data_IF_644168169968
#
_entry.id   IF_644168169968
#
_cell.length_a   1.000
_cell.length_b   1.000
_cell.length_c   1.000
_cell.angle_alpha   90.00
_cell.angle_beta   90.00
_cell.angle_gamma   90.00
#
_symmetry.space_group_name_H-M   'P 1'
#
loop_
_entity.id
_entity.type
_entity.pdbx_description
1 polymer ?
#
# COMPACT_ATOMS: atom_id res chain seq x y z
N UNK A 1 -32.24 -24.66 0.61
CA UNK A 1 -32.45 -24.29 -0.75
C UNK A 1 -31.90 -22.42 -0.47
N UNK A 2 -31.92 -22.11 0.39
CA UNK A 2 -31.53 -20.28 0.49
C UNK A 2 -30.03 -20.37 0.56
N UNK A 3 -29.56 -21.32 1.78
CA UNK A 3 -28.36 -21.41 2.14
C UNK A 3 -26.92 -22.04 1.13
N UNK A 4 -28.11 -22.54 0.45
CA UNK A 4 -26.94 -22.82 -0.98
C UNK A 4 -26.53 -21.72 -2.20
N UNK A 5 -28.09 -21.39 -2.09
CA UNK A 5 -28.06 -20.10 -3.23
C UNK A 5 -27.26 -18.71 -2.45
N UNK A 6 -26.98 -18.39 -1.23
CA UNK A 6 -25.84 -17.41 -0.90
C UNK A 6 -24.78 -17.85 -0.72
N UNK A 7 -24.70 -19.32 -0.42
CA UNK A 7 -22.83 -19.86 -0.77
C UNK A 7 -22.53 -19.65 -2.14
N UNK A 8 -23.46 -20.30 -3.66
CA UNK A 8 -23.17 -19.54 -4.61
C UNK A 8 -22.56 -17.89 -5.22
N UNK A 9 -23.64 -17.49 -4.15
CA UNK A 9 -23.59 -16.28 -4.70
C UNK A 9 -22.13 -15.15 -4.35
N UNK A 10 -22.01 -16.06 -2.95
CA UNK A 10 -20.94 -15.71 -2.17
C UNK A 10 -19.08 -15.79 -3.01
N UNK A 11 -19.37 -17.47 -3.16
CA UNK A 11 -18.51 -17.57 -4.16
C UNK A 11 -18.33 -17.17 -5.47
N UNK A 12 -19.39 -16.68 -6.22
CA UNK A 12 -19.36 -16.21 -7.55
C UNK A 12 -18.50 -14.38 -7.11
N UNK A 13 -19.15 -14.05 -5.85
CA UNK A 13 -18.83 -12.41 -6.04
C UNK A 13 -16.92 -12.62 -5.75
N UNK A 14 -16.78 -13.39 -4.90
CA UNK A 14 -14.87 -14.47 -4.92
C UNK A 14 -14.32 -14.20 -6.10
N UNK A 15 -15.30 -15.19 -6.92
CA UNK A 15 -13.97 -15.15 -8.58
C UNK A 15 -14.57 -14.22 -9.32
N UNK A 16 -15.00 -13.25 -8.53
CA UNK A 16 -15.38 -11.64 -9.71
C UNK A 16 -14.36 -11.11 -9.17
N UNK A 17 -14.09 -10.67 -7.52
CA UNK A 17 -12.89 -10.03 -7.62
C UNK A 17 -11.67 -10.21 -7.36
N UNK A 18 -11.34 -11.64 -7.78
CA UNK A 18 -10.07 -12.35 -8.22
C UNK A 18 -9.67 -11.84 -9.26
N UNK A 19 -10.97 -12.18 -10.24
CA UNK A 19 -10.58 -11.48 -12.23
C UNK A 19 -10.01 -10.57 -11.78
N UNK A 20 -10.77 -9.67 -11.25
CA UNK A 20 -10.58 -8.19 -11.60
C UNK A 20 -9.30 -7.73 -11.05
N UNK A 21 -8.71 -7.97 -9.94
CA UNK A 21 -7.38 -8.41 -9.26
C UNK A 21 -6.21 -8.43 -10.31
N UNK A 22 -6.72 -10.02 -10.92
CA UNK A 22 -5.74 -10.81 -11.98
C UNK A 22 -5.46 -9.69 -12.83
N UNK A 23 -6.74 -9.13 -13.62
CA UNK A 23 -6.76 -8.25 -15.11
C UNK A 23 -5.86 -6.84 -14.43
N UNK A 24 -6.10 -6.31 -13.07
CA UNK A 24 -5.45 -5.01 -12.43
C UNK A 24 -3.64 -5.24 -12.58
N UNK A 25 -3.61 -6.02 -12.19
CA UNK A 25 -2.39 -6.43 -12.11
C UNK A 25 -1.45 -7.15 -13.03
N UNK A 26 -2.41 -7.16 -14.45
CA UNK A 26 -1.49 -8.17 -15.64
C UNK A 26 -1.45 -6.96 -16.49
N UNK A 27 -2.44 -5.68 -16.56
CA UNK A 27 -2.90 -5.03 -17.48
C UNK A 27 -2.43 -3.77 -17.15
N UNK A 28 -1.31 -3.88 -15.47
CA UNK A 28 -0.49 -2.71 -15.10
C UNK A 28 0.19 -1.66 -16.07
N UNK A 29 -0.41 -0.54 -16.67
CA UNK A 29 0.61 -0.24 -17.60
C UNK A 29 1.89 0.65 -17.17
N UNK A 30 3.11 0.99 -17.47
CA UNK A 30 4.19 1.36 -17.00
C UNK A 30 4.10 3.12 -16.31
N UNK A 31 4.55 2.94 -15.01
CA UNK A 31 4.33 4.99 -14.72
C UNK A 31 4.42 5.85 -15.56
N UNK A 32 3.29 6.85 -15.23
CA UNK A 32 3.56 7.70 -15.90
C UNK A 32 4.17 9.14 -15.19
N UNK A 33 5.36 8.98 -14.64
CA UNK A 33 6.08 9.73 -13.36
C UNK A 33 6.20 10.91 -14.13
N UNK A 34 5.81 11.92 -12.70
CA UNK A 34 6.36 13.36 -12.35
C UNK A 34 6.57 13.78 -11.01
N UNK A 35 6.46 14.66 -10.77
CA UNK A 35 6.66 15.49 -9.41
C UNK A 35 5.59 15.54 -8.36
N UNK A 36 5.55 14.91 -7.71
CA UNK A 36 4.28 14.55 -6.79
C UNK A 36 4.33 14.78 -5.33
N UNK A 37 3.30 15.40 -5.02
CA UNK A 37 3.30 16.50 -3.58
C UNK A 37 2.75 14.47 -3.08
N UNK A 38 3.22 14.00 -2.26
CA UNK A 38 2.68 12.36 -1.77
C UNK A 38 1.87 12.97 -0.76
N UNK A 39 1.50 14.10 0.21
CA UNK A 39 0.33 14.52 1.05
C UNK A 39 -0.36 14.47 0.91
N UNK A 40 -0.80 14.90 -0.77
CA UNK A 40 -1.86 15.03 -1.54
C UNK A 40 -2.36 13.78 -2.04
N UNK A 41 -1.85 13.11 -2.56
CA UNK A 41 -1.59 11.19 -2.67
C UNK A 41 -2.74 10.33 -1.29
N UNK A 42 -1.89 10.71 -0.49
CA UNK A 42 -2.71 10.58 1.11
C UNK A 42 -3.69 10.87 1.64
N UNK A 43 -3.41 12.33 1.23
CA UNK A 43 -4.86 12.54 1.83
C UNK A 43 -6.25 12.34 0.82
N UNK A 44 -6.04 12.17 -0.52
CA UNK A 44 -7.16 11.20 -1.17
C UNK A 44 -7.27 9.93 -0.75
N UNK A 45 -6.54 9.27 -0.91
CA UNK A 45 -6.51 7.93 0.04
C UNK A 45 -7.16 7.98 1.13
N UNK A 46 -6.73 8.73 2.43
CA UNK A 46 -7.57 8.88 3.74
C UNK A 46 -9.11 9.12 3.23
N UNK A 47 -9.58 10.23 2.15
CA UNK A 47 -11.07 10.55 2.30
C UNK A 47 -11.95 9.26 1.53
N UNK A 48 -10.74 8.50 0.41
CA UNK A 48 -11.61 7.42 0.05
C UNK A 48 -11.91 6.69 1.45
N UNK A 49 -11.34 6.13 1.46
CA UNK A 49 -11.23 5.17 2.64
C UNK A 49 -11.92 5.35 3.88
N UNK A 50 -12.24 6.70 4.13
CA UNK A 50 -13.23 6.54 5.62
C UNK A 50 -14.70 6.76 4.52
N UNK A 51 -14.65 7.02 3.45
CA UNK A 51 -16.38 6.50 2.80
C UNK A 51 -16.66 5.72 2.49
N UNK A 52 -15.24 4.35 2.53
CA UNK A 52 -15.37 3.38 2.10
C UNK A 52 -14.90 1.89 3.23
N UNK A 53 -14.04 1.35 2.72
CA UNK A 53 -13.93 -0.59 3.51
C UNK A 53 -13.17 0.23 5.17
N UNK A 54 -12.90 1.08 5.33
CA UNK A 54 -12.08 1.52 6.51
C UNK A 54 -12.84 2.82 7.63
N UNK A 55 -14.26 2.92 7.18
CA UNK A 55 -14.97 3.97 7.51
C UNK A 55 -15.14 3.63 9.10
N UNK A 56 -14.63 2.81 9.63
CA UNK A 56 -14.58 2.17 11.08
C UNK A 56 -13.25 2.64 11.76
N UNK A 57 -12.46 3.03 10.93
CA UNK A 57 -11.08 3.47 11.15
C UNK A 57 -10.80 4.65 11.77
N UNK A 58 -9.91 4.74 12.47
CA UNK A 58 -9.28 6.48 12.72
C UNK A 58 -8.20 6.25 12.49
N UNK A 59 -8.32 7.38 11.31
CA UNK A 59 -6.81 7.54 10.73
C UNK A 59 -6.55 8.85 11.21
N UNK A 60 -5.25 8.52 11.43
CA UNK A 60 -3.92 10.17 11.89
C UNK A 60 -3.07 10.31 11.24
N UNK A 61 -3.05 11.54 10.60
CA UNK A 61 -1.74 12.19 9.62
C UNK A 61 -1.08 12.38 10.72
N UNK A 62 0.56 12.26 10.61
CA UNK A 62 2.01 12.56 11.13
C UNK A 62 2.84 12.60 10.12
N UNK A 63 2.44 13.75 8.89
CA UNK A 63 3.49 14.29 7.96
C UNK A 63 4.75 15.39 8.52
N UNK A 64 5.30 15.04 7.89
CA UNK A 64 6.57 16.22 7.62
C UNK A 64 6.37 17.25 6.78
N UNK A 65 5.87 18.12 7.13
CA UNK A 65 5.56 19.09 6.24
C UNK A 65 6.43 20.00 5.28
N UNK A 66 8.19 19.57 5.36
CA UNK A 66 9.35 19.77 4.50
C UNK A 66 9.46 19.02 3.75
N UNK A 67 8.61 17.92 3.56
CA UNK A 67 8.93 16.42 2.77
C UNK A 67 9.03 17.15 1.34
N UNK A 68 10.14 16.88 0.32
CA UNK A 68 10.27 17.36 -0.78
C UNK A 68 9.09 16.57 -1.92
N UNK A 69 8.75 16.74 -3.55
CA UNK A 69 7.98 15.79 -3.92
C UNK A 69 9.31 14.88 -4.12
N UNK A 70 8.11 13.43 -4.13
CA UNK A 70 8.48 12.01 -5.14
C UNK A 70 8.35 12.27 -6.54
N UNK A 71 9.24 11.61 -6.82
CA UNK A 71 8.88 11.17 -8.05
C UNK A 71 8.24 9.74 -9.13
N UNK A 72 7.10 9.89 -9.12
CA UNK A 72 5.84 8.94 -9.44
C UNK A 72 4.81 9.18 -10.04
N UNK A 73 4.06 8.17 -10.63
CA UNK A 73 3.03 8.07 -11.08
C UNK A 73 1.87 7.80 -9.74
N UNK A 74 1.31 9.82 -9.42
CA UNK A 74 0.04 10.05 -8.57
C UNK A 74 -0.88 9.40 -8.29
N UNK A 75 -1.59 8.03 -9.24
CA UNK A 75 -2.75 7.31 -9.26
C UNK A 75 -2.16 6.24 -9.24
N UNK A 76 -1.45 5.53 -9.49
CA UNK A 76 -0.45 4.27 -9.22
C UNK A 76 -0.35 4.50 -7.58
N UNK A 77 0.47 5.52 -7.00
CA UNK A 77 0.82 5.76 -5.98
C UNK A 77 -0.66 5.46 -5.10
N UNK A 78 -1.80 6.37 -5.13
CA UNK A 78 -2.92 6.44 -4.22
C UNK A 78 -3.20 5.02 -4.54
N UNK A 79 -3.23 4.07 -5.55
CA UNK A 79 -4.10 2.32 -5.23
C UNK A 79 -2.96 1.76 -4.80
N UNK A 80 -1.50 2.02 -4.46
CA UNK A 80 -0.74 1.59 -3.87
C UNK A 80 -0.99 2.00 -1.66
N UNK A 81 -1.63 3.11 -1.98
CA UNK A 81 -1.90 3.33 -0.39
C UNK A 81 -3.27 2.80 -0.36
N UNK A 82 -4.27 2.84 -0.78
CA UNK A 82 -5.64 2.33 -0.98
C UNK A 82 -5.48 1.09 -0.62
N UNK A 83 -4.59 0.15 -1.10
CA UNK A 83 -4.55 -1.08 -0.49
C UNK A 83 -4.09 -1.31 0.20
N UNK A 84 -3.25 -0.62 0.91
CA UNK A 84 -2.51 -0.43 2.43
C UNK A 84 -3.40 -0.30 3.36
N UNK A 85 -4.09 0.37 3.07
CA UNK A 85 -5.07 1.44 4.42
C UNK A 85 -6.55 0.41 4.40
N UNK A 86 -6.77 -0.75 3.04
CA UNK A 86 -7.89 -1.72 2.86
C UNK A 86 -7.31 -2.57 3.97
N UNK A 87 -5.81 -3.36 3.50
CA UNK A 87 -5.65 -3.99 4.06
C UNK A 87 -5.62 -4.01 6.03
N UNK A 88 -5.22 -3.16 6.44
CA UNK A 88 -5.15 -2.46 7.90
C UNK A 88 -6.53 -2.36 8.57
N UNK A 89 -7.60 -1.98 7.55
CA UNK A 89 -9.19 -2.01 8.08
C UNK A 89 -10.12 -3.35 7.64
N UNK A 90 -9.49 -4.26 6.74
CA UNK A 90 -9.44 -5.53 7.31
C UNK A 90 -8.84 -6.06 8.10
N UNK A 91 -7.73 -5.73 8.66
CA UNK A 91 -7.25 -6.86 9.68
C UNK A 91 -8.15 -6.24 11.29
N UNK A 92 -8.84 -4.90 11.27
CA UNK A 92 -9.09 -4.47 12.35
C UNK A 92 -10.32 -5.24 12.95
N UNK A 93 -10.54 -5.22 14.45
CA UNK A 93 -11.96 -5.64 14.12
C UNK A 93 -13.03 -4.94 14.42
N UNK A 94 -14.18 -5.09 13.05
CA UNK A 94 -14.82 -4.04 13.29
C UNK A 94 -15.99 -3.90 13.88
N UNK A 95 -15.53 -4.36 15.42
CA UNK A 95 -16.82 -3.98 16.57
C UNK A 95 -16.09 -2.73 17.47
N UNK A 96 -14.52 -2.81 17.25
CA UNK A 96 -13.51 -2.22 18.34
C UNK A 96 -13.33 -1.00 17.82
N UNK A 97 -13.14 -0.95 16.14
CA UNK A 97 -12.70 0.16 15.51
C UNK A 97 -10.81 -0.49 15.70
N UNK A 98 -10.23 0.51 15.05
CA UNK A 98 -8.72 0.41 14.66
C UNK A 98 -8.12 1.53 14.50
N UNK A 99 -7.33 2.43 14.74
CA UNK A 99 -5.95 3.19 14.16
C UNK A 99 -4.93 2.84 13.40
N UNK A 100 -4.98 3.79 11.94
CA UNK A 100 -4.26 3.60 11.21
C UNK A 100 -3.68 5.10 11.08
N UNK A 101 -2.07 4.91 11.44
CA UNK A 101 -1.25 6.45 10.79
C UNK A 101 -0.46 6.03 9.82
N UNK A 102 -0.90 7.50 9.26
CA UNK A 102 -0.39 7.62 8.02
C UNK A 102 1.08 8.20 8.26
N UNK A 103 2.37 8.40 8.42
CA UNK A 103 3.38 9.09 8.66
C UNK A 103 4.12 9.35 7.28
N UNK A 104 4.48 10.35 7.46
CA UNK A 104 5.90 10.46 6.43
C UNK A 104 7.25 11.27 7.37
N UNK A 105 8.05 11.07 6.29
CA UNK A 105 9.63 11.75 7.13
C UNK A 105 10.87 11.20 5.98
N UNK A 106 11.96 12.15 6.40
CA UNK A 106 12.74 12.44 5.44
C UNK A 106 14.05 11.57 5.69
N UNK A 107 14.59 10.39 4.84
CA UNK A 107 15.67 9.50 5.75
C UNK A 107 16.86 9.65 5.03
N UNK A 108 17.92 10.69 4.80
CA UNK A 108 19.36 11.04 4.03
C UNK A 108 19.80 9.55 4.02
N UNK A 109 19.85 8.93 4.75
CA UNK A 109 21.01 7.74 4.80
C UNK A 109 20.33 6.20 3.86
N UNK A 110 19.27 6.39 3.38
CA UNK A 110 18.54 4.93 2.62
C UNK A 110 18.79 5.13 1.56
N UNK A 111 19.61 3.81 1.76
CA UNK A 111 20.28 3.84 0.20
C UNK A 111 19.62 1.88 -0.22
N UNK A 112 19.05 2.23 -1.16
CA UNK A 112 18.98 0.22 -2.27
C UNK A 112 20.38 0.19 -2.83
N UNK A 113 20.55 -1.08 -2.55
CA UNK A 113 21.66 -1.81 -3.08
C UNK A 113 20.83 -2.35 -4.41
N UNK A 114 21.62 -2.43 -5.67
CA UNK A 114 21.10 -3.34 -6.91
C UNK A 114 22.17 -4.42 -6.79
N UNK A 115 21.70 -5.29 -7.77
CA UNK A 115 22.76 -6.18 -7.99
C UNK A 115 23.75 -5.71 -8.61
N UNK A 116 23.63 -5.11 -9.70
CA UNK A 116 24.98 -4.64 -10.17
C UNK A 116 25.82 -3.98 -9.78
N UNK A 117 25.53 -3.21 -8.20
CA UNK A 117 26.31 -2.63 -7.43
C UNK A 117 26.06 -1.01 -7.37
N UNK A 118 25.66 -0.83 -7.81
CA UNK A 118 25.06 0.42 -8.32
C UNK A 118 24.10 0.76 -7.08
N UNK A 119 23.89 1.60 -6.29
CA UNK A 119 23.06 2.63 -5.17
C UNK A 119 21.91 3.67 -5.49
N UNK A 120 21.12 3.45 -5.08
CA UNK A 120 19.87 4.75 -5.08
C UNK A 120 19.52 4.72 -4.00
N UNK A 121 19.51 6.28 -3.85
CA UNK A 121 19.02 7.37 -2.53
C UNK A 121 17.63 7.02 -2.67
N UNK A 122 16.80 6.31 -1.69
CA UNK A 122 15.04 6.77 -1.40
C UNK A 122 15.02 7.52 -0.46
N UNK A 123 14.88 8.88 -0.20
CA UNK A 123 14.83 9.67 1.11
C UNK A 123 13.76 9.88 1.56
N UNK A 124 12.46 9.75 0.54
CA UNK A 124 11.16 10.00 1.12
C UNK A 124 10.90 8.73 1.56
N UNK A 125 10.14 8.80 2.63
CA UNK A 125 9.59 7.18 3.58
C UNK A 125 8.21 7.61 4.15
N UNK A 126 7.18 6.88 3.48
CA UNK A 126 5.89 6.61 3.88
C UNK A 126 5.69 5.67 4.62
N UNK A 127 5.14 5.51 5.68
CA UNK A 127 4.76 4.30 6.30
C UNK A 127 3.08 4.80 6.67
N UNK A 128 2.85 3.34 6.68
CA UNK A 128 1.09 3.29 6.91
C UNK A 128 0.89 1.92 8.25
N UNK A 129 1.10 2.74 8.91
CA UNK A 129 0.86 2.01 10.72
C UNK A 129 -0.19 1.24 11.18
N UNK A 130 -0.72 0.16 11.31
CA UNK A 130 -1.70 -0.17 12.08
C UNK A 130 -1.87 -1.16 13.35
N UNK A 131 -2.66 -0.69 14.10
CA UNK A 131 -2.94 -1.23 15.27
C UNK A 131 -3.37 -2.93 15.24
N UNK A 132 -3.57 -3.59 14.45
CA UNK A 132 -4.16 -4.93 14.47
C UNK A 132 -3.45 -5.71 14.65
N UNK A 133 -4.07 -6.73 14.58
CA UNK A 133 -3.24 -8.48 15.19
C UNK A 133 -1.89 -8.40 14.64
N UNK A 134 -1.40 -7.87 13.81
CA UNK A 134 -0.15 -8.32 13.05
C UNK A 134 -0.73 -9.39 12.08
N UNK A 135 0.79 -9.40 11.30
CA UNK A 135 0.73 -10.90 10.31
C UNK A 135 1.73 -11.90 10.94
N UNK A 136 1.11 -13.22 10.26
CA UNK A 136 1.28 -14.49 10.56
C UNK A 136 2.93 -14.62 10.23
N UNK A 137 3.39 -15.18 10.93
CA UNK A 137 5.24 -15.19 11.22
C UNK A 137 5.31 -15.91 9.87
N UNK A 138 4.76 -16.96 9.37
CA UNK A 138 5.22 -18.19 8.07
C UNK A 138 4.82 -17.55 6.63
N UNK A 139 3.97 -16.29 6.75
CA UNK A 139 4.36 -16.00 5.77
C UNK A 139 4.64 -14.51 5.13
N UNK A 140 5.21 -13.83 6.01
CA UNK A 140 6.08 -12.48 6.30
C UNK A 140 7.32 -12.14 5.32
N UNK A 141 7.64 -13.62 5.15
CA UNK A 141 8.85 -13.04 4.37
C UNK A 141 8.58 -13.01 2.64
N UNK A 142 7.25 -14.02 2.22
CA UNK A 142 6.69 -13.95 0.88
C UNK A 142 5.54 -13.24 0.87
N UNK A 143 4.66 -11.97 2.12
CA UNK A 143 3.84 -11.42 2.19
C UNK A 143 3.34 -10.58 0.37
N UNK A 144 4.41 -10.59 0.21
CA UNK A 144 4.93 -9.32 -1.11
C UNK A 144 4.49 -10.71 -2.48
N UNK A 145 4.39 -11.91 -2.42
CA UNK A 145 4.30 -12.96 -3.16
C UNK A 145 3.15 -12.45 -3.65
N UNK A 146 2.49 -13.04 -4.98
CA UNK A 146 1.48 -13.53 -5.78
C UNK A 146 1.06 -14.89 -4.70
N UNK A 147 -0.78 -14.65 -5.26
CA UNK A 147 -1.50 -15.56 -3.80
C UNK A 147 -1.33 -16.15 -2.18
N UNK A 148 -0.19 -15.53 -2.03
CA UNK A 148 0.32 -15.13 -0.83
C UNK A 148 -0.59 -13.87 0.39
N UNK A 149 -1.97 -14.91 1.29
CA UNK A 149 -2.74 -14.35 1.80
C UNK A 149 -2.79 -15.55 3.44
N UNK A 150 -2.39 -14.28 4.49
CA UNK A 150 -2.61 -14.82 5.97
C UNK A 150 -4.55 -14.76 6.23
N UNK A 151 -5.23 -14.66 5.28
CA UNK A 151 -6.92 -14.66 5.14
C UNK A 151 -7.37 -15.56 4.59
N UNK A 152 -8.77 -16.54 5.12
CA UNK A 152 -9.40 -17.16 4.61
C UNK A 152 -9.78 -17.13 3.44
N UNK A 153 -10.56 -15.47 3.19
CA UNK A 153 -10.74 -15.07 1.65
C UNK A 153 -10.27 -13.85 1.29
N UNK A 154 -8.87 -13.69 1.75
CA UNK A 154 -7.70 -13.26 0.80
C UNK A 154 -7.14 -13.73 -0.38
N UNK A 155 -7.21 -12.98 -1.40
CA UNK A 155 -6.99 -13.34 -2.69
C UNK A 155 -5.30 -12.83 -2.91
N UNK A 156 -4.51 -12.56 -1.74
CA UNK A 156 -3.29 -12.33 -2.18
C UNK A 156 -2.25 -11.58 -3.05
N UNK A 157 -3.21 -10.74 -3.93
CA UNK A 157 -2.61 -10.04 -4.70
C UNK A 157 -2.52 -8.29 -5.03
N UNK A 158 -3.48 -7.98 -2.98
CA UNK A 158 -3.42 -6.71 -2.75
C UNK A 158 -1.98 -5.96 -2.70
N UNK A 159 -0.93 -7.04 -2.06
CA UNK A 159 0.58 -6.59 -1.61
C UNK A 159 1.15 -6.90 -3.09
N UNK A 160 1.29 -7.91 -3.31
CA UNK A 160 1.66 -8.51 -4.88
C UNK A 160 1.98 -6.76 -5.97
N UNK A 161 0.67 -6.08 -5.74
CA UNK A 161 0.41 -5.47 -6.93
C UNK A 161 0.78 -3.80 -6.40
N UNK A 162 1.05 -3.74 -4.94
CA UNK A 162 1.56 -2.77 -4.31
C UNK A 162 3.16 -3.03 -4.16
N UNK A 163 3.74 -4.24 -4.43
CA UNK A 163 5.43 -4.69 -4.51
C UNK A 163 5.70 -4.04 -6.14
N UNK A 164 4.40 -4.36 -7.38
CA UNK A 164 5.13 -4.36 -8.38
C UNK A 164 4.90 -2.66 -8.76
N UNK A 165 3.82 -1.79 -8.39
CA UNK A 165 3.86 -0.63 -8.44
C UNK A 165 4.94 0.10 -7.57
N UNK A 166 5.55 -0.58 -6.88
CA UNK A 166 6.69 0.56 -6.10
C UNK A 166 7.49 0.15 -6.52
N UNK A 167 7.96 -1.28 -7.10
CA UNK A 167 9.44 -1.81 -7.74
C UNK A 167 9.31 -0.91 -9.19
N UNK A 168 8.20 -0.77 -10.15
CA UNK A 168 8.16 0.10 -11.20
C UNK A 168 8.47 1.57 -11.38
N UNK A 169 8.43 2.04 -9.56
CA UNK A 169 9.13 3.11 -9.52
C UNK A 169 9.78 3.56 -9.16
N UNK A 170 11.38 2.59 -9.22
CA UNK A 170 12.50 2.64 -9.00
C UNK A 170 12.20 2.68 -7.07
N UNK A 171 11.48 2.29 -6.47
CA UNK A 171 11.09 2.32 -5.39
C UNK A 171 11.59 1.71 -4.05
N UNK A 172 11.37 1.25 -3.13
CA UNK A 172 11.46 -0.06 -2.15
C UNK A 172 10.14 -0.21 -1.00
N UNK A 173 9.89 -1.28 -1.11
CA UNK A 173 8.52 -2.00 0.09
C UNK A 173 8.94 -2.63 1.21
N UNK A 174 8.74 -2.42 2.30
CA UNK A 174 8.82 -3.30 3.61
C UNK A 174 7.89 -3.43 4.36
N UNK A 175 7.69 -4.60 5.32
CA UNK A 175 6.65 -4.75 6.20
C UNK A 175 7.33 -4.83 7.49
N UNK A 176 7.14 -4.27 8.83
CA UNK A 176 7.34 -5.08 9.83
C UNK A 176 6.18 -5.20 10.82
N UNK A 177 5.94 -6.09 11.31
CA UNK A 177 4.62 -6.82 12.29
C UNK A 177 4.98 -7.43 13.51
N UNK A 178 4.10 -7.21 14.70
CA UNK A 178 4.16 -7.33 15.69
C UNK A 178 2.69 -7.51 16.32
N UNK A 179 2.04 -7.87 17.27
CA UNK A 179 1.18 -8.27 17.82
C UNK A 179 0.59 -6.65 17.79
N UNK A 180 -0.35 -5.87 17.55
CA UNK A 180 -0.43 -4.65 17.66
C UNK A 180 0.31 -3.51 17.15
N UNK A 181 0.89 -4.00 16.07
CA UNK A 181 1.36 -2.88 15.41
C UNK A 181 2.28 -3.43 13.93
N UNK A 182 1.68 -3.10 12.97
CA UNK A 182 1.87 -3.34 12.12
C UNK A 182 2.56 -2.41 11.46
N UNK A 183 3.88 -2.26 10.55
CA UNK A 183 4.48 -1.44 9.79
C UNK A 183 4.37 -1.47 8.36
N UNK A 184 3.49 -0.88 6.98
CA UNK A 184 4.03 -1.17 5.47
C UNK A 184 4.66 0.51 5.96
N UNK A 185 6.59 0.08 4.84
CA UNK A 185 6.85 1.21 4.93
C UNK A 185 7.29 1.29 3.53
N UNK A 186 7.13 2.53 2.54
CA UNK A 186 7.70 2.49 0.88
C UNK A 186 8.57 3.42 1.25
N UNK A 187 9.40 3.54 0.32
CA UNK A 187 10.63 4.59 0.60
C UNK A 187 11.12 4.77 -0.94
N UNK A 188 10.69 6.31 -1.55
CA UNK A 188 10.55 6.79 -3.13
C UNK A 188 11.53 7.17 -2.93
N UNK A 189 12.03 7.86 -4.47
CA UNK A 189 12.94 8.76 -5.31
C UNK A 189 12.52 10.10 -5.35
N UNK A 190 13.59 10.81 -4.94
CA UNK A 190 13.14 12.56 -5.08
C UNK A 190 13.18 12.26 -7.36
N UNK A 191 12.51 13.56 -8.03
CA UNK A 191 12.60 14.03 -9.23
C UNK A 191 14.30 13.86 -9.46
N UNK A 192 14.47 13.49 -10.37
CA UNK A 192 15.28 14.09 -11.30
C UNK A 192 15.67 15.52 -11.03
N UNK A 193 17.10 15.89 -11.12
CA UNK A 193 17.44 17.31 -11.77
C UNK A 193 16.97 18.30 -12.56
N UNK A 194 16.45 19.49 -12.71
CA UNK A 194 15.96 19.74 -13.23
C UNK A 194 14.21 19.59 -13.80
N UNK A 195 13.36 19.06 -13.43
CA UNK A 195 12.16 18.63 -13.33
C UNK A 195 11.31 19.87 -12.64
N UNK A 196 10.72 20.44 -12.96
CA UNK A 196 10.11 21.77 -12.68
C UNK A 196 8.28 21.03 -11.44
N UNK A 197 8.44 21.89 -10.67
CA UNK A 197 7.44 21.31 -9.70
C UNK A 197 6.17 21.45 -10.92
N UNK A 198 5.49 20.24 -9.97
CA UNK A 198 3.94 20.43 -10.69
C UNK A 198 3.30 21.67 -10.57
N UNK A 199 2.44 22.21 -11.62
CA UNK A 199 1.76 23.63 -11.79
C UNK A 199 0.39 23.32 -10.58
#
# INVERSE_FOLDING_TARGET
DLELTDLIVGETRRIVKLLEQVEQFGNLSPPERRAVNIHDVLDRARRSALLGHSAHMKIIEDYDPSLPMAWGDPDQLLQVVLNLIKNAGEAADTAQGGTIRLRTYYEHSFRLRRADGSGQVLPLQIEVIDDGPGLPRDIMGDIFDPFVSGRENGTGLGLALVSKIISDHDGWIGVDSVPGRTVFRMSLPRPPKGVPPPA
#
